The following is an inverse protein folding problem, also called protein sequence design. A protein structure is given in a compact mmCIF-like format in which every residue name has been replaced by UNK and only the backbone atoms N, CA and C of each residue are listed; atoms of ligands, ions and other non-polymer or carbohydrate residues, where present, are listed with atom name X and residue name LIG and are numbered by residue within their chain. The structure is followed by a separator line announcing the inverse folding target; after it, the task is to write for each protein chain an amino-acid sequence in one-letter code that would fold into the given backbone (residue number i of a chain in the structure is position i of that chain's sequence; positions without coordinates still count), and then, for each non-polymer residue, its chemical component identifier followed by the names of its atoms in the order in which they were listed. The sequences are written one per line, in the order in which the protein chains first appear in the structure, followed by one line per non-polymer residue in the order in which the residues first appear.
data_IF_472273150371
#
_entry.id   IF_472273150371
#
_cell.length_a   1.000
_cell.length_b   1.000
_cell.length_c   1.000
_cell.angle_alpha   90.00
_cell.angle_beta   90.00
_cell.angle_gamma   90.00
#
_symmetry.space_group_name_H-M   'P 1'
#
loop_
_entity.id
_entity.type
_entity.pdbx_description
1 polymer ?
#
# COMPACT_ATOMS: atom_id res chain seq x y z
N UNK A 1 15.45 -2.34 -20.63
CA UNK A 1 15.53 -3.13 -21.01
C UNK A 1 15.47 -2.96 -22.45
N UNK A 2 16.11 -3.71 -23.58
CA UNK A 2 16.63 -3.81 -24.68
C UNK A 2 15.15 -4.58 -25.83
N UNK A 3 14.63 -4.20 -26.83
CA UNK A 3 13.97 -5.18 -27.46
C UNK A 3 14.48 -4.56 -28.86
N UNK A 4 15.08 -6.21 -29.69
CA UNK A 4 15.11 -5.94 -30.51
C UNK A 4 14.12 -6.46 -32.41
N UNK A 5 13.84 -5.93 -33.19
CA UNK A 5 13.13 -6.12 -34.41
C UNK A 5 13.92 -6.03 -35.29
N UNK A 6 13.15 -5.57 -36.69
CA UNK A 6 13.27 -5.40 -37.74
C UNK A 6 12.70 -4.27 -38.82
N UNK A 7 12.48 -3.56 -39.59
CA UNK A 7 11.78 -3.39 -40.31
C UNK A 7 11.08 -4.59 -41.45
N UNK A 8 9.97 -3.58 -42.03
CA UNK A 8 9.13 -4.57 -42.89
C UNK A 8 8.41 -3.31 -43.80
N UNK A 9 8.48 -3.94 -45.11
CA UNK A 9 7.72 -3.01 -45.93
C UNK A 9 6.78 -2.50 -46.13
N UNK A 10 5.78 -3.15 -44.84
CA UNK A 10 4.55 -2.89 -44.47
C UNK A 10 3.84 -1.99 -43.51
N UNK A 11 5.56 -1.66 -43.04
CA UNK A 11 5.36 -0.18 -41.85
C UNK A 11 4.92 1.05 -42.22
N UNK A 12 3.94 1.48 -41.75
CA UNK A 12 3.31 2.89 -41.92
C UNK A 12 4.20 3.92 -41.19
N UNK A 13 3.65 3.04 -40.01
CA UNK A 13 4.01 4.60 -39.11
C UNK A 13 3.09 5.50 -38.55
N UNK A 14 1.84 5.28 -38.53
CA UNK A 14 0.51 6.58 -39.39
C UNK A 14 -0.44 6.74 -37.85
N UNK A 15 -0.12 5.70 -36.91
CA UNK A 15 -1.27 5.51 -36.02
C UNK A 15 -1.05 6.38 -35.07
N UNK A 16 -2.36 7.20 -34.42
CA UNK A 16 -1.85 9.17 -33.96
C UNK A 16 -2.13 8.80 -32.24
N UNK A 17 -2.06 7.66 -32.06
CA UNK A 17 -2.51 6.85 -30.43
C UNK A 17 -1.26 5.59 -30.24
N UNK A 18 -0.70 4.95 -30.33
CA UNK A 18 -0.18 3.57 -30.21
C UNK A 18 1.06 3.51 -31.17
N UNK A 19 2.32 2.97 -30.61
CA UNK A 19 3.36 2.38 -31.00
C UNK A 19 3.57 0.57 -31.02
N UNK A 20 3.60 0.19 -31.66
CA UNK A 20 3.80 -1.27 -31.66
C UNK A 20 5.14 -2.32 -32.10
N UNK A 21 5.52 -3.15 -31.33
CA UNK A 21 6.89 -3.84 -31.76
C UNK A 21 6.23 -5.21 -31.54
N UNK A 22 6.10 -5.92 -32.71
CA UNK A 22 5.22 -7.34 -32.36
C UNK A 22 6.62 -8.45 -32.98
N UNK A 23 6.47 -9.89 -32.66
CA UNK A 23 7.11 -11.24 -32.51
C UNK A 23 6.25 -11.50 -34.27
N UNK A 24 5.49 -10.91 -34.70
CA UNK A 24 4.99 -11.29 -35.99
C UNK A 24 6.32 -10.81 -37.05
N UNK A 25 6.46 -11.91 -38.05
CA UNK A 25 7.25 -11.93 -38.68
C UNK A 25 6.41 -10.96 -39.63
N UNK A 26 5.27 -11.02 -40.26
CA UNK A 26 4.81 -10.30 -41.40
C UNK A 26 3.62 -9.81 -40.80
N UNK A 27 3.26 -8.43 -41.67
CA UNK A 27 2.52 -7.55 -41.28
C UNK A 27 1.97 -6.76 -42.22
N UNK A 28 0.29 -6.83 -42.37
CA UNK A 28 -0.25 -5.98 -43.39
C UNK A 28 -0.04 -4.48 -43.48
N UNK A 29 0.02 -3.76 -44.58
CA UNK A 29 -0.15 -2.48 -44.55
C UNK A 29 -1.43 -1.70 -43.33
N UNK A 30 -2.36 -2.66 -43.14
CA UNK A 30 -3.19 -2.14 -42.30
C UNK A 30 -2.98 -1.71 -40.88
N UNK A 31 -1.47 -2.15 -40.55
CA UNK A 31 -1.09 -2.57 -39.15
C UNK A 31 -0.54 -0.76 -38.96
N UNK A 32 -1.48 -0.16 -39.20
CA UNK A 32 -0.16 1.54 -39.01
C UNK A 32 0.27 2.28 -37.80
N UNK A 33 0.31 0.89 -36.68
CA UNK A 33 0.69 1.44 -35.35
C UNK A 33 2.52 0.62 -35.09
N UNK A 34 2.53 -0.84 -35.74
CA UNK A 34 3.67 -1.46 -35.91
C UNK A 34 4.85 -0.50 -36.64
N UNK A 35 5.72 -0.73 -35.54
CA UNK A 35 7.05 0.08 -36.25
C UNK A 35 8.13 -0.68 -36.22
N UNK A 36 8.07 -2.29 -36.15
CA UNK A 36 8.99 -3.15 -36.02
C UNK A 36 8.33 -4.70 -35.81
N UNK A 37 9.34 -5.67 -36.68
CA UNK A 37 8.48 -6.82 -36.95
C UNK A 37 9.56 -7.87 -36.24
N UNK A 38 9.15 -9.31 -36.25
CA UNK A 38 9.96 -10.72 -35.74
C UNK A 38 11.18 -10.38 -34.50
N UNK A 39 10.21 -9.94 -33.29
CA UNK A 39 10.67 -9.66 -32.30
C UNK A 39 10.78 -10.25 -31.18
N UNK A 40 12.12 -10.64 -30.59
CA UNK A 40 12.07 -11.59 -29.22
C UNK A 40 12.07 -10.80 -28.07
N UNK A 41 11.11 -11.13 -27.22
CA UNK A 41 10.56 -10.44 -26.06
C UNK A 41 11.21 -11.37 -24.60
N UNK A 42 12.12 -10.95 -23.93
CA UNK A 42 12.17 -11.10 -22.82
C UNK A 42 10.91 -10.96 -21.84
N UNK A 43 10.12 -12.00 -21.36
CA UNK A 43 8.86 -11.24 -20.85
C UNK A 43 9.51 -11.14 -18.76
N UNK A 44 10.33 -12.33 -18.57
CA UNK A 44 10.81 -11.45 -17.21
C UNK A 44 11.24 -10.46 -16.75
N UNK A 45 12.13 -9.97 -17.65
CA UNK A 45 12.91 -9.19 -17.55
C UNK A 45 12.10 -7.56 -18.24
N UNK A 46 11.33 -7.83 -19.03
CA UNK A 46 9.88 -6.74 -19.29
C UNK A 46 8.41 -6.50 -17.82
N UNK A 47 8.41 -7.78 -17.54
CA UNK A 47 7.95 -7.42 -16.25
C UNK A 47 7.76 -7.47 -15.12
N UNK A 48 9.39 -7.07 -14.67
CA UNK A 48 9.81 -6.67 -13.76
C UNK A 48 9.93 -5.08 -13.77
N UNK A 49 9.75 -4.26 -15.03
CA UNK A 49 9.42 -2.70 -15.26
C UNK A 49 8.37 -2.56 -14.16
N UNK A 50 8.82 -1.60 -14.21
CA UNK A 50 7.38 -0.71 -13.33
C UNK A 50 7.73 0.93 -13.21
N UNK A 51 6.11 1.39 -13.07
CA UNK A 51 6.18 3.18 -13.01
C UNK A 51 6.83 3.58 -14.82
N UNK A 52 7.36 4.80 -14.20
CA UNK A 52 7.88 5.58 -15.66
C UNK A 52 8.92 5.22 -16.35
N UNK A 53 8.78 4.97 -17.28
CA UNK A 53 9.80 4.50 -18.59
C UNK A 53 10.58 5.78 -19.16
N UNK A 54 11.44 5.95 -19.44
CA UNK A 54 11.87 6.83 -20.63
C UNK A 54 11.89 5.30 -21.98
N UNK A 55 11.64 5.82 -22.91
CA UNK A 55 11.34 5.69 -24.29
C UNK A 55 12.25 5.77 -25.62
N UNK A 56 13.23 4.82 -26.19
CA UNK A 56 14.23 5.17 -27.13
C UNK A 56 13.77 3.99 -28.13
N UNK A 57 13.72 4.90 -29.27
CA UNK A 57 13.40 3.90 -30.56
C UNK A 57 14.66 4.58 -31.57
N UNK A 58 15.11 3.30 -32.22
CA UNK A 58 16.38 3.65 -33.52
C UNK A 58 15.96 2.70 -34.37
N UNK A 59 16.28 3.30 -35.33
CA UNK A 59 16.93 1.95 -36.48
C UNK A 59 17.43 2.66 -37.57
N UNK A 60 18.64 2.77 -38.23
CA UNK A 60 19.66 2.80 -38.94
C UNK A 60 20.12 4.00 -38.16
N UNK A 61 20.50 5.25 -39.19
CA UNK A 61 20.84 6.59 -38.14
C UNK A 61 19.89 7.18 -37.14
N UNK A 62 18.51 6.83 -37.41
CA UNK A 62 17.47 7.41 -36.75
C UNK A 62 17.08 7.43 -35.41
N UNK A 63 16.98 8.53 -34.42
CA UNK A 63 16.43 8.02 -33.17
C UNK A 63 15.05 9.19 -32.81
N UNK A 64 14.43 8.32 -32.15
CA UNK A 64 13.10 9.22 -31.67
C UNK A 64 13.28 8.62 -29.88
N UNK A 65 12.57 9.75 -29.12
CA UNK A 65 12.40 9.46 -27.75
C UNK A 65 11.10 10.27 -27.25
N UNK A 66 10.89 9.49 -26.16
CA UNK A 66 9.82 9.86 -25.43
C UNK A 66 9.33 8.81 -24.17
N UNK A 67 8.27 9.46 -22.83
CA UNK A 67 8.12 8.81 -22.35
C UNK A 67 6.54 8.08 -21.85
N UNK A 68 6.85 7.07 -21.21
CA UNK A 68 5.42 6.37 -20.64
C UNK A 68 5.41 5.78 -19.60
N UNK A 69 4.12 5.22 -19.30
CA UNK A 69 4.20 4.67 -17.66
C UNK A 69 3.94 3.40 -17.76
N UNK A 70 4.30 2.28 -17.67
CA UNK A 70 4.20 0.62 -17.21
C UNK A 70 2.62 0.54 -16.79
N UNK A 71 1.88 -0.67 -17.68
CA UNK A 71 0.85 -0.72 -16.97
C UNK A 71 1.24 -1.85 -15.96
N UNK A 72 0.57 -1.40 -14.35
CA UNK A 72 0.84 -2.74 -13.55
C UNK A 72 0.17 -3.62 -13.95
N UNK A 73 -0.94 -3.35 -15.02
CA UNK A 73 -1.88 -5.06 -15.65
C UNK A 73 -1.10 -5.79 -16.87
N UNK A 74 0.09 -5.42 -17.14
CA UNK A 74 0.37 -5.95 -18.76
C UNK A 74 0.66 -7.17 -18.25
N UNK A 75 0.43 -7.97 -19.81
CA UNK A 75 0.90 -9.26 -19.52
C UNK A 75 1.95 -9.15 -21.12
N UNK A 76 3.50 -9.94 -20.93
CA UNK A 76 4.16 -9.31 -22.31
C UNK A 76 3.95 -11.00 -22.81
N UNK A 77 3.01 -10.88 -24.27
CA UNK A 77 2.84 -12.04 -25.34
C UNK A 77 3.52 -11.54 -26.20
N UNK A 78 3.09 -11.67 -27.66
CA UNK A 78 3.73 -11.63 -28.89
C UNK A 78 3.88 -10.13 -29.34
N UNK A 79 3.77 -9.30 -28.53
CA UNK A 79 3.43 -7.97 -28.72
C UNK A 79 3.71 -7.14 -27.79
N UNK A 80 4.36 -5.77 -28.05
CA UNK A 80 4.11 -4.91 -26.85
C UNK A 80 3.69 -3.42 -27.24
N UNK A 81 3.29 -3.07 -27.04
CA UNK A 81 1.99 -1.77 -27.27
C UNK A 81 2.20 -0.29 -26.51
N UNK A 82 2.78 0.12 -26.46
CA UNK A 82 3.05 1.75 -26.22
C UNK A 82 1.46 2.22 -26.69
N UNK A 83 0.96 3.42 -26.11
CA UNK A 83 -0.25 3.90 -25.89
C UNK A 83 -0.21 5.08 -25.54
N UNK A 84 -0.52 6.24 -26.11
CA UNK A 84 -1.02 7.91 -25.62
C UNK A 84 -1.88 7.36 -24.49
N UNK A 85 -2.77 7.37 -24.53
CA UNK A 85 -4.00 7.08 -23.54
C UNK A 85 -4.13 6.40 -22.38
N UNK A 86 -4.72 6.30 -21.38
CA UNK A 86 -4.38 5.22 -20.16
C UNK A 86 -5.22 4.22 -20.06
N UNK A 87 -5.85 3.80 -21.56
CA UNK A 87 -6.81 2.63 -21.62
C UNK A 87 -5.75 1.20 -21.79
N UNK A 88 -5.82 0.78 -20.56
CA UNK A 88 -4.78 -0.78 -19.70
C UNK A 88 -5.80 -1.70 -20.56
N UNK A 89 -4.97 -2.51 -21.10
CA UNK A 89 -5.52 -4.26 -21.72
C UNK A 89 -4.09 -4.23 -21.63
N UNK A 90 -4.46 -6.11 -21.49
CA UNK A 90 -3.21 -7.02 -21.32
C UNK A 90 -1.88 -6.28 -22.21
N UNK A 91 -2.56 -6.19 -23.32
CA UNK A 91 -1.31 -6.52 -24.89
C UNK A 91 -1.07 -4.44 -24.62
N UNK A 92 -1.45 -4.17 -23.80
CA UNK A 92 -0.87 -2.80 -23.54
C UNK A 92 0.22 -2.55 -22.23
N UNK A 93 1.26 -2.34 -23.47
CA UNK A 93 3.00 -2.50 -21.96
C UNK A 93 2.86 -1.58 -21.10
N UNK A 94 2.89 -0.39 -21.98
CA UNK A 94 2.87 0.92 -21.04
C UNK A 94 2.09 2.62 -22.12
N UNK A 95 1.13 2.75 -21.07
CA UNK A 95 0.10 4.20 -21.44
C UNK A 95 0.91 5.52 -21.53
N UNK A 96 -0.19 6.12 -21.69
CA UNK A 96 0.54 8.06 -21.39
C UNK A 96 1.89 8.10 -22.63
N UNK A 97 2.36 7.85 -23.05
CA UNK A 97 3.24 7.43 -24.34
C UNK A 97 3.50 8.73 -25.11
N UNK A 98 4.32 9.53 -24.88
CA UNK A 98 4.44 10.79 -25.72
C UNK A 98 5.33 10.47 -27.17
N UNK A 99 5.24 8.95 -27.16
CA UNK A 99 5.72 8.79 -28.75
C UNK A 99 5.28 7.83 -28.95
N UNK A 100 4.50 8.11 -30.39
CA UNK A 100 3.46 7.28 -31.01
C UNK A 100 3.81 7.10 -32.22
N UNK A 101 3.41 6.12 -33.20
CA UNK A 101 3.96 5.80 -34.43
C UNK A 101 3.60 7.21 -35.59
N UNK A 102 2.87 7.71 -35.28
CA UNK A 102 2.51 9.07 -36.28
C UNK A 102 3.59 10.11 -35.98
N UNK A 103 4.03 10.22 -34.49
CA UNK A 103 5.14 11.40 -34.29
C UNK A 103 6.69 10.98 -34.96
N UNK A 104 7.32 9.78 -35.58
CA UNK A 104 7.88 9.59 -36.27
C UNK A 104 8.16 10.45 -37.53
N UNK A 105 8.96 10.99 -38.29
CA UNK A 105 9.52 11.90 -38.92
C UNK A 105 9.66 11.03 -40.12
N UNK A 106 8.86 11.06 -41.53
CA UNK A 106 9.12 10.78 -42.50
C UNK A 106 10.40 9.56 -43.30
N UNK A 107 11.29 9.98 -42.72
CA UNK A 107 12.63 9.65 -43.12
C UNK A 107 13.38 8.06 -42.08
N UNK A 108 12.40 9.11 -40.65
CA UNK A 108 12.46 7.56 -39.80
C UNK A 108 11.33 6.52 -40.34
N UNK A 109 10.47 6.63 -40.63
CA UNK A 109 9.29 5.91 -41.06
C UNK A 109 9.96 4.92 -42.46
N UNK A 110 10.74 5.63 -43.33
CA UNK A 110 11.14 4.99 -44.59
C UNK A 110 12.01 3.96 -44.08
N UNK A 111 12.99 4.17 -43.09
CA UNK A 111 14.43 3.48 -42.36
C UNK A 111 13.67 1.98 -41.81
N UNK A 112 11.96 2.45 -40.90
CA UNK A 112 11.62 1.83 -40.39
C UNK A 112 10.78 0.42 -41.72
N UNK A 113 10.73 1.28 -42.86
CA UNK A 113 9.82 0.41 -44.17
C UNK A 113 11.12 -0.46 -44.57
N UNK A 114 12.06 -0.56 -44.29
CA UNK A 114 13.33 -0.99 -44.85
C UNK A 114 14.06 -2.73 -43.85
N UNK A 115 13.39 -3.70 -44.94
CA UNK A 115 13.61 -4.90 -44.28
C UNK A 115 14.89 -5.38 -43.75
N UNK A 116 15.81 -4.70 -43.94
CA UNK A 116 16.81 -4.19 -43.41
C UNK A 116 17.50 -3.87 -42.57
N UNK A 117 16.87 -3.22 -41.65
CA UNK A 117 17.17 -2.35 -40.80
C UNK A 117 16.85 -2.83 -39.80
N UNK A 118 18.03 -3.03 -38.60
CA UNK A 118 17.70 -3.70 -37.33
C UNK A 118 16.68 -2.16 -36.37
N UNK A 119 15.68 -2.31 -36.00
CA UNK A 119 14.87 -1.93 -35.48
C UNK A 119 15.29 -1.99 -34.12
N UNK A 120 15.66 -0.95 -32.75
CA UNK A 120 15.80 -1.47 -31.17
C UNK A 120 14.98 -0.59 -30.83
N UNK A 121 14.18 -1.02 -30.00
CA UNK A 121 13.69 -0.38 -28.72
C UNK A 121 14.15 -0.80 -27.70
N UNK A 122 14.16 0.51 -26.62
CA UNK A 122 14.90 0.78 -25.19
C UNK A 122 14.17 1.31 -24.42
N UNK A 123 14.08 0.70 -23.49
CA UNK A 123 12.95 1.15 -21.94
C UNK A 123 13.83 0.88 -21.22
N UNK A 124 13.78 2.31 -20.31
CA UNK A 124 14.78 2.55 -19.17
C UNK A 124 13.78 3.08 -17.72
N UNK A 125 13.41 2.65 -17.02
CA UNK A 125 13.02 3.05 -15.62
C UNK A 125 13.17 4.75 -15.52
N UNK A 126 12.50 5.91 -14.81
CA UNK A 126 12.67 7.06 -14.65
C UNK A 126 12.35 7.54 -13.47
N UNK A 127 13.56 8.42 -12.59
CA UNK A 127 13.18 8.45 -11.11
C UNK A 127 13.36 7.58 -10.41
N UNK A 128 12.72 8.17 -9.03
CA UNK A 128 13.07 6.82 -8.03
C UNK A 128 12.06 6.14 -8.33
N UNK A 129 12.67 4.80 -7.92
CA UNK A 129 11.43 3.65 -7.63
C UNK A 129 10.72 4.17 -6.44
N UNK A 130 9.64 3.91 -6.54
CA UNK A 130 8.39 3.50 -5.35
C UNK A 130 8.80 2.10 -4.73
N UNK A 131 8.93 2.15 -3.17
CA UNK A 131 9.82 0.78 -2.72
C UNK A 131 8.19 -0.16 -3.02
N UNK A 132 7.91 -1.47 -3.13
CA UNK A 132 7.13 -2.12 -3.64
C UNK A 132 6.76 -3.45 -2.38
N UNK A 133 6.06 -3.43 -1.22
CA UNK A 133 5.82 -4.52 -0.31
C UNK A 133 5.03 -5.73 -0.74
N UNK A 134 5.56 -6.76 -1.52
CA UNK A 134 4.63 -7.88 -1.83
C UNK A 134 4.31 -8.43 -0.17
N UNK A 135 2.76 -8.57 -0.13
CA UNK A 135 2.92 -9.88 1.34
C UNK A 135 1.81 -10.79 0.95
N UNK A 136 2.63 -11.84 1.40
CA UNK A 136 2.11 -13.26 1.12
C UNK A 136 2.05 -13.90 2.29
N UNK A 137 1.11 -14.84 2.37
CA UNK A 137 0.69 -15.67 3.45
C UNK A 137 1.07 -17.13 2.89
N UNK A 138 2.35 -17.91 3.68
CA UNK A 138 3.36 -18.95 3.94
C UNK A 138 1.90 -20.56 3.78
N UNK A 139 1.30 -20.24 3.97
CA UNK A 139 0.15 -21.52 3.73
C UNK A 139 -0.93 -21.08 2.82
N UNK A 140 -0.56 -20.43 2.12
CA UNK A 140 -1.10 -20.16 0.56
C UNK A 140 -0.21 -20.95 -0.61
N UNK A 141 -0.98 -21.03 -1.66
CA UNK A 141 0.16 -21.13 -2.94
C UNK A 141 0.95 -19.71 -3.00
N UNK A 142 2.25 -19.89 -3.88
CA UNK A 142 2.85 -18.84 -3.96
C UNK A 142 1.99 -18.17 -5.33
N UNK A 143 2.32 -17.06 -5.17
CA UNK A 143 1.73 -16.19 -6.21
C UNK A 143 2.16 -16.33 -7.62
N UNK A 144 1.03 -16.01 -8.60
CA UNK A 144 0.96 -16.60 -9.89
C UNK A 144 1.75 -15.32 -10.78
N UNK A 145 1.19 -15.08 -12.06
CA UNK A 145 1.30 -13.86 -12.88
C UNK A 145 2.61 -13.10 -12.61
N UNK A 146 2.44 -11.86 -12.81
CA UNK A 146 3.27 -10.85 -12.43
C UNK A 146 3.54 -10.34 -10.81
N UNK A 147 2.77 -10.54 -9.89
CA UNK A 147 2.87 -10.55 -8.53
C UNK A 147 4.05 -11.65 -8.37
N UNK A 148 3.92 -12.80 -8.81
CA UNK A 148 4.61 -13.77 -8.48
C UNK A 148 6.34 -13.94 -8.41
N UNK A 149 6.41 -13.32 -10.26
CA UNK A 149 7.65 -13.25 -10.42
C UNK A 149 8.37 -11.81 -9.78
N UNK A 150 7.60 -11.02 -9.25
CA UNK A 150 8.58 -9.84 -8.58
C UNK A 150 8.11 -10.23 -6.96
N UNK A 151 7.84 -11.31 -6.90
CA UNK A 151 8.41 -11.97 -5.43
C UNK A 151 9.10 -12.96 -5.35
N UNK A 152 9.57 -13.62 -6.34
CA UNK A 152 10.72 -14.82 -6.59
C UNK A 152 12.02 -13.69 -7.34
N UNK A 153 12.27 -12.37 -7.51
CA UNK A 153 13.04 -11.84 -8.08
C UNK A 153 13.10 -10.41 -7.19
N UNK A 154 12.38 -10.37 -5.93
CA UNK A 154 12.27 -9.52 -4.90
C UNK A 154 13.87 -9.24 -4.34
N UNK A 155 13.97 -7.59 -4.38
CA UNK A 155 15.61 -7.69 -3.90
C UNK A 155 15.66 -7.70 -2.21
N UNK A 156 14.69 -7.99 -1.87
CA UNK A 156 15.11 -9.02 -0.05
C UNK A 156 13.74 -9.08 0.17
N UNK A 157 14.10 -10.48 1.07
CA UNK A 157 12.52 -10.58 1.81
C UNK A 157 12.56 -10.48 3.44
N UNK A 158 11.49 -10.72 3.68
CA UNK A 158 11.32 -10.49 5.45
C UNK A 158 10.39 -11.43 5.70
N UNK A 159 10.33 -12.16 7.02
CA UNK A 159 9.68 -12.91 7.96
C UNK A 159 8.64 -12.15 8.85
N UNK A 160 7.62 -11.53 8.59
CA UNK A 160 7.24 -11.39 9.56
C UNK A 160 6.49 -11.25 10.60
N UNK A 161 7.03 -13.23 10.82
CA UNK A 161 6.42 -13.81 12.00
C UNK A 161 7.82 -13.05 13.06
N UNK A 162 9.03 -13.28 12.22
CA UNK A 162 10.34 -12.74 13.15
C UNK A 162 10.60 -11.79 13.95
N UNK A 163 11.12 -11.42 14.82
CA UNK A 163 11.29 -10.72 16.20
C UNK A 163 12.25 -9.64 15.65
N UNK A 164 12.72 -9.45 14.44
CA UNK A 164 13.61 -8.35 13.47
C UNK A 164 13.52 -8.30 12.41
N UNK A 165 13.67 -7.14 11.84
CA UNK A 165 13.31 -7.07 10.11
C UNK A 165 15.18 -6.87 9.72
N UNK A 166 15.87 -7.87 8.38
CA UNK A 166 17.07 -8.03 8.01
C UNK A 166 17.22 -6.30 7.93
N UNK A 167 18.37 -6.09 7.73
CA UNK A 167 19.21 -5.02 7.27
C UNK A 167 19.29 -4.41 6.28
N UNK A 168 19.27 -5.79 4.94
CA UNK A 168 19.15 -6.03 3.65
C UNK A 168 17.89 -5.59 3.12
N UNK A 169 16.50 -5.57 4.04
CA UNK A 169 15.47 -5.23 3.85
C UNK A 169 15.55 -3.93 4.10
N UNK A 170 16.03 -3.19 4.71
CA UNK A 170 15.49 -2.15 5.19
C UNK A 170 16.28 -1.29 4.00
N UNK A 171 17.32 -1.76 3.44
CA UNK A 171 18.43 -1.12 2.26
C UNK A 171 17.25 -0.52 1.15
N UNK A 172 17.22 -2.58 0.62
CA UNK A 172 16.43 -2.16 -0.50
C UNK A 172 14.66 -1.80 -0.07
N UNK A 173 14.71 -1.34 1.13
CA UNK A 173 13.10 -0.29 0.99
C UNK A 173 13.64 0.82 0.74
N UNK A 174 14.63 1.53 1.12
CA UNK A 174 15.14 2.81 0.70
C UNK A 174 15.66 3.11 -0.60
N UNK A 175 16.60 2.34 -1.32
CA UNK A 175 16.49 2.09 -2.33
C UNK A 175 15.62 2.28 -3.51
N UNK A 176 13.50 1.73 -2.89
CA UNK A 176 12.92 1.89 -3.86
C UNK A 176 12.56 0.49 -4.43
N UNK A 177 13.24 -0.49 -3.70
CA UNK A 177 13.34 -1.97 -4.30
C UNK A 177 11.81 -2.74 -4.07
N UNK A 178 11.85 -3.72 -4.52
CA UNK A 178 10.78 -5.21 -4.13
C UNK A 178 11.27 -6.20 -3.01
N UNK A 179 10.32 -5.63 -1.78
CA UNK A 179 10.44 -6.51 -0.65
C UNK A 179 9.07 -7.87 -1.14
N UNK A 180 10.05 -8.92 -0.52
CA UNK A 180 8.86 -10.33 -0.12
C UNK A 180 9.02 -10.61 1.19
N UNK A 181 7.41 -9.94 1.66
CA UNK A 181 7.37 -10.42 2.80
C UNK A 181 6.11 -11.25 3.41
N UNK A 182 6.69 -12.16 3.83
CA UNK A 182 5.86 -13.49 4.41
C UNK A 182 5.17 -13.40 5.75
N UNK A 183 4.25 -14.39 6.22
CA UNK A 183 3.75 -14.33 7.32
C UNK A 183 3.28 -16.48 6.88
N UNK A 184 3.10 -16.65 8.82
CA UNK A 184 2.87 -17.93 8.34
C UNK A 184 1.31 -18.00 8.67
N UNK A 185 0.54 -16.81 9.18
CA UNK A 185 -0.71 -17.10 9.38
C UNK A 185 -1.61 -15.61 9.43
N UNK A 186 -2.50 -15.41 9.83
CA UNK A 186 -3.56 -13.83 9.25
C UNK A 186 -2.59 -12.59 9.54
N UNK A 187 -2.31 -11.59 8.84
CA UNK A 187 -1.61 -10.57 9.41
C UNK A 187 -2.00 -9.14 10.57
N UNK A 188 -3.11 -9.86 11.20
CA UNK A 188 -3.49 -9.37 12.77
C UNK A 188 -2.10 -10.04 13.56
N UNK A 189 -1.76 -11.39 12.99
CA UNK A 189 -0.64 -11.82 14.12
C UNK A 189 0.59 -11.72 14.32
N UNK A 190 1.07 -10.08 13.16
CA UNK A 190 2.48 -10.08 13.11
C UNK A 190 2.98 -9.08 14.55
N UNK A 191 3.98 -9.92 14.55
CA UNK A 191 5.19 -9.11 15.60
C UNK A 191 4.71 -8.08 15.39
N UNK A 192 5.44 -6.95 16.91
CA UNK A 192 5.10 -5.37 17.16
C UNK A 192 6.32 -4.87 16.08
N UNK A 193 7.47 -5.28 15.57
CA UNK A 193 8.28 -5.21 15.30
C UNK A 193 8.43 -5.14 13.80
N UNK A 194 7.70 -6.14 13.53
CA UNK A 194 7.04 -6.36 12.13
C UNK A 194 6.03 -5.04 11.48
N UNK A 195 5.08 -4.92 12.39
CA UNK A 195 4.27 -4.21 12.04
C UNK A 195 5.04 -2.52 12.02
N UNK A 196 5.43 -2.07 13.07
CA UNK A 196 6.30 -0.83 12.93
C UNK A 196 6.99 -0.68 11.96
N UNK A 197 7.92 -1.91 11.37
CA UNK A 197 8.50 -1.62 9.83
C UNK A 197 7.63 -1.31 8.75
N UNK A 198 6.31 -2.31 8.84
CA UNK A 198 5.20 -1.89 7.52
C UNK A 198 4.52 -0.43 7.63
N UNK A 199 4.38 0.23 8.94
CA UNK A 199 4.45 1.48 8.93
C UNK A 199 5.49 2.57 8.36
N UNK A 200 6.43 2.30 8.62
CA UNK A 200 8.10 3.28 8.28
C UNK A 200 8.27 2.61 6.96
N UNK A 201 7.58 1.74 6.34
CA UNK A 201 7.80 1.64 4.78
C UNK A 201 6.37 2.35 4.19
N UNK A 202 5.46 2.29 4.73
CA UNK A 202 4.01 3.48 4.19
C UNK A 202 4.32 4.32 4.60
N UNK A 203 5.01 5.27 5.17
CA UNK A 203 5.48 6.54 5.52
C UNK A 203 7.16 7.06 4.84
N UNK A 204 7.67 5.84 4.24
CA UNK A 204 8.75 5.61 2.74
C UNK A 204 7.63 6.11 1.89
N UNK A 205 6.42 6.01 1.65
CA UNK A 205 5.66 5.93 0.26
C UNK A 205 5.68 4.77 -0.65
N UNK A 206 5.95 3.29 -0.06
CA UNK A 206 5.93 2.21 0.03
C UNK A 206 4.36 1.77 -1.12
N UNK A 207 4.26 1.20 -1.49
CA UNK A 207 3.09 0.37 -2.33
C UNK A 207 3.05 -0.57 -1.67
N UNK A 208 1.45 -1.46 -1.62
CA UNK A 208 1.71 -2.68 -0.82
C UNK A 208 0.72 -3.45 -2.42
N UNK A 209 1.04 -4.48 -2.05
CA UNK A 209 0.20 -5.94 -2.50
C UNK A 209 0.37 -6.56 -2.10
N UNK A 210 -1.25 -7.44 -1.84
CA UNK A 210 -1.47 -8.86 -1.20
C UNK A 210 -2.05 -9.84 -1.58
N UNK A 211 -1.06 -10.69 -3.04
CA UNK A 211 -1.56 -10.86 -3.95
C UNK A 211 -2.81 -12.42 -3.22
N UNK A 212 -3.80 -12.42 -4.40
CA UNK A 212 -5.32 -12.35 -4.06
C UNK A 212 -6.58 -12.50 -2.47
N UNK A 213 -5.90 -10.72 -2.68
CA UNK A 213 -6.72 -9.83 -1.81
C UNK A 213 -7.73 -9.33 -3.11
N UNK A 214 -8.58 -9.70 -3.02
CA UNK A 214 -9.46 -9.26 -4.17
C UNK A 214 -10.41 -7.74 -3.75
N UNK A 215 -10.21 -7.21 -2.51
CA UNK A 215 -11.20 -6.25 -2.11
C UNK A 215 -10.00 -4.92 -2.55
N UNK A 216 -8.88 -5.34 -2.47
CA UNK A 216 -7.62 -3.91 -1.83
C UNK A 216 -7.96 -3.34 -0.87
N UNK A 217 -8.61 -4.10 -0.18
CA UNK A 217 -8.32 -3.22 1.50
C UNK A 217 -7.40 -3.72 2.37
N UNK A 218 -7.19 -4.43 2.39
CA UNK A 218 -5.58 -5.10 3.35
C UNK A 218 -4.58 -4.17 2.98
N UNK A 219 -4.12 -4.08 1.79
CA UNK A 219 -3.28 -3.44 0.40
C UNK A 219 -2.98 -2.01 0.91
N UNK A 220 -4.53 -1.17 0.70
CA UNK A 220 -4.78 -0.07 1.26
C UNK A 220 -4.88 0.34 2.58
N UNK A 221 -4.92 -0.53 3.65
CA UNK A 221 -4.45 -0.59 5.42
C UNK A 221 -3.50 -0.09 5.42
N UNK A 222 -2.00 -1.36 4.96
CA UNK A 222 -1.08 -0.96 5.25
C UNK A 222 -0.28 -0.10 4.20
N UNK A 223 -0.84 0.59 2.72
CA UNK A 223 -0.37 1.44 1.88
C UNK A 223 -0.62 2.96 3.58
N UNK A 224 -1.67 2.41 3.96
CA UNK A 224 -1.86 3.91 4.87
C UNK A 224 -1.28 3.50 6.18
N UNK A 225 -0.12 3.11 6.08
CA UNK A 225 0.56 2.67 7.58
C UNK A 225 -0.12 2.35 8.63
N UNK A 226 -1.76 1.50 8.45
CA UNK A 226 -2.34 1.10 9.18
C UNK A 226 -2.56 -0.13 9.44
N UNK A 227 -2.40 -0.97 11.11
CA UNK A 227 -2.79 -2.19 10.98
C UNK A 227 -4.25 -3.07 10.29
N UNK A 228 -3.63 -3.93 9.87
CA UNK A 228 -5.12 -4.89 9.55
C UNK A 228 -6.48 -5.16 10.19
N UNK A 229 -6.12 -5.67 11.70
CA UNK A 229 -6.84 -5.06 12.79
C UNK A 229 -6.54 -4.33 14.24
N UNK A 230 -6.90 -3.98 14.94
CA UNK A 230 -8.94 -3.60 14.14
C UNK A 230 -9.30 -2.62 13.59
N UNK A 231 -9.59 -2.96 12.22
CA UNK A 231 -10.46 -2.11 11.53
C UNK A 231 -12.18 -2.74 11.23
N UNK A 232 -12.75 -1.07 10.83
CA UNK A 232 -13.86 -1.49 10.41
C UNK A 232 -13.70 -1.78 8.67
N UNK A 233 -14.74 -2.91 8.01
CA UNK A 233 -14.94 -3.05 7.00
C UNK A 233 -16.65 -2.68 6.59
N UNK A 234 -16.53 -1.93 5.78
CA UNK A 234 -17.67 -1.41 5.25
C UNK A 234 -17.79 -2.35 3.83
N UNK A 235 -16.86 -2.59 3.24
CA UNK A 235 -17.11 -3.74 1.90
C UNK A 235 -17.72 -2.19 0.64
N UNK A 236 -18.69 -2.59 -0.42
CA UNK A 236 -18.61 -1.92 -0.71
C UNK A 236 -19.52 -0.76 -0.64
N UNK A 237 -19.52 0.54 -1.22
CA UNK A 237 -20.88 1.54 -0.61
C UNK A 237 -20.66 2.23 -1.40
N UNK A 238 -22.18 2.67 -1.68
CA UNK A 238 -22.53 4.13 -2.41
C UNK A 238 -22.88 5.65 -1.71
N UNK A 239 -23.03 6.65 -1.61
CA UNK A 239 -23.61 7.67 -1.97
C UNK A 239 -24.80 7.34 -0.15
N UNK A 240 -25.98 6.32 -0.95
CA UNK A 240 -26.71 6.06 0.09
C UNK A 240 -26.82 5.58 1.29
N UNK A 241 -25.37 4.44 0.99
CA UNK A 241 -25.24 3.81 2.31
C UNK A 241 -24.21 4.36 3.28
N UNK A 242 -23.14 5.08 2.99
CA UNK A 242 -22.23 5.69 3.52
C UNK A 242 -23.73 6.82 4.50
N UNK A 243 -24.49 7.25 3.87
CA UNK A 243 -25.63 8.63 4.27
C UNK A 243 -26.49 7.73 5.77
N UNK A 244 -26.57 6.53 5.28
CA UNK A 244 -27.63 5.76 6.07
C UNK A 244 -27.48 5.27 7.51
N UNK A 245 -28.48 5.75 8.69
CA UNK A 245 -27.72 5.66 9.72
C UNK A 245 -26.95 4.87 10.33
N UNK A 246 -26.89 3.40 10.36
CA UNK A 246 -25.73 2.52 10.78
C UNK A 246 -24.72 2.96 10.05
N UNK A 247 -24.06 3.09 9.30
CA UNK A 247 -22.70 3.84 8.69
C UNK A 247 -22.34 5.14 8.62
N UNK A 248 -23.51 5.79 8.99
CA UNK A 248 -23.26 7.33 9.04
C UNK A 248 -22.72 7.30 11.14
N UNK A 249 -23.63 6.61 12.16
CA UNK A 249 -23.38 6.25 12.88
C UNK A 249 -21.72 5.74 13.19
N UNK A 250 -21.47 4.63 12.66
CA UNK A 250 -20.38 3.69 12.92
C UNK A 250 -18.97 4.97 11.88
N UNK A 251 -19.36 5.23 11.17
CA UNK A 251 -18.49 6.70 10.66
C UNK A 251 -17.90 7.11 11.59
N UNK A 252 -19.09 8.33 12.68
CA UNK A 252 -19.16 9.31 13.51
C UNK A 252 -17.70 8.26 14.38
N UNK A 253 -17.99 7.22 14.99
CA UNK A 253 -17.95 7.06 16.34
C UNK A 253 -16.98 6.26 16.53
N UNK A 254 -16.21 5.13 15.69
CA UNK A 254 -15.49 4.28 15.01
C UNK A 254 -13.91 4.76 15.48
N UNK A 255 -13.68 3.86 16.54
CA UNK A 255 -12.32 4.63 17.31
C UNK A 255 -11.26 3.66 16.34
N UNK A 256 -10.97 3.29 15.19
CA UNK A 256 -10.67 2.23 14.42
C UNK A 256 -10.52 2.59 12.76
N UNK A 257 -9.52 2.49 12.54
CA UNK A 257 -9.71 2.84 10.61
C UNK A 257 -11.06 2.05 10.35
N UNK A 258 -11.88 2.49 9.25
CA UNK A 258 -12.76 2.26 8.66
C UNK A 258 -12.34 2.07 6.94
N UNK A 259 -12.42 1.06 6.45
CA UNK A 259 -12.24 1.12 5.26
C UNK A 259 -13.02 0.44 4.43
N UNK A 260 -13.69 1.31 3.01
CA UNK A 260 -14.32 1.06 2.01
C UNK A 260 -14.18 1.16 0.80
N UNK A 261 -14.94 0.61 -0.30
CA UNK A 261 -15.05 0.67 -1.49
C UNK A 261 -15.92 1.83 -2.02
N UNK A 262 -16.11 2.89 -2.74
CA UNK A 262 -17.13 4.01 -3.29
C UNK A 262 -16.39 4.38 -4.60
N UNK A 263 -17.31 5.01 -5.29
CA UNK A 263 -16.66 5.64 -6.21
C UNK A 263 -16.33 6.99 -5.75
N UNK A 264 -15.22 8.29 -6.50
CA UNK A 264 -15.06 9.08 -5.56
C UNK A 264 -15.43 10.46 -5.77
N UNK A 265 -16.50 10.27 -6.69
CA UNK A 265 -17.51 11.38 -6.37
C UNK A 265 -18.88 11.15 -5.46
N UNK A 266 -18.79 10.01 -4.66
CA UNK A 266 -19.24 9.37 -3.71
C UNK A 266 -19.14 10.29 -2.13
N UNK A 267 -17.90 10.28 -2.17
CA UNK A 267 -17.02 10.85 -1.26
C UNK A 267 -17.48 11.95 -0.45
N UNK A 268 -18.15 13.02 -1.00
CA UNK A 268 -18.29 14.10 -0.48
C UNK A 268 -19.74 14.26 0.38
N UNK A 269 -20.47 12.96 0.49
CA UNK A 269 -21.41 12.56 1.26
C UNK A 269 -20.87 12.43 2.63
N UNK A 270 -19.28 12.11 2.43
CA UNK A 270 -18.88 11.55 4.28
C UNK A 270 -18.83 13.00 4.68
N UNK A 271 -18.80 14.34 4.11
CA UNK A 271 -18.22 15.54 4.75
C UNK A 271 -19.81 16.01 5.33
N UNK A 272 -20.86 15.64 4.97
CA UNK A 272 -22.10 15.76 5.33
C UNK A 272 -22.34 14.69 6.90
N UNK A 273 -21.84 13.09 6.47
CA UNK A 273 -22.53 12.42 7.60
C UNK A 273 -21.15 12.85 8.87
N UNK A 274 -20.04 13.25 8.91
CA UNK A 274 -18.92 13.60 9.52
C UNK A 274 -18.75 15.52 10.07
N UNK A 275 -20.08 15.76 9.62
CA UNK A 275 -20.19 17.49 9.85
C UNK A 275 -20.39 17.42 11.26
N UNK A 276 -19.29 18.44 12.45
CA UNK A 276 -19.31 18.57 13.78
C UNK A 276 -18.74 17.41 14.12
N UNK A 277 -18.22 16.52 13.53
CA UNK A 277 -17.94 15.45 14.12
C UNK A 277 -16.71 14.93 13.78
N UNK A 278 -15.65 16.37 14.48
CA UNK A 278 -13.71 16.00 14.15
C UNK A 278 -13.78 16.95 13.39
N UNK A 279 -13.71 18.20 13.55
CA UNK A 279 -13.33 18.95 12.26
C UNK A 279 -12.09 18.74 11.21
N UNK A 280 -11.17 17.61 11.76
CA UNK A 280 -9.63 17.42 10.37
C UNK A 280 -9.18 16.44 10.49
N UNK A 281 -10.72 15.22 10.19
CA UNK A 281 -10.47 13.80 10.04
C UNK A 281 -9.97 13.68 8.66
N UNK A 282 -9.14 13.08 8.75
CA UNK A 282 -8.02 12.59 7.34
C UNK A 282 -8.48 11.05 6.88
N UNK A 283 -8.24 11.30 5.33
CA UNK A 283 -8.64 10.17 4.67
C UNK A 283 -7.16 9.45 3.71
N UNK A 284 -7.18 8.37 3.33
CA UNK A 284 -6.20 8.12 2.60
C UNK A 284 -6.85 7.49 1.32
N UNK A 285 -6.40 8.55 0.28
CA UNK A 285 -6.73 8.37 -0.58
C UNK A 285 -5.87 7.72 -1.99
N UNK A 286 -5.86 6.98 -2.82
CA UNK A 286 -5.49 6.70 -3.98
C UNK A 286 -4.73 7.37 -4.53
N UNK A 287 -3.08 7.26 -4.35
CA UNK A 287 -2.23 8.60 -4.88
C UNK A 287 -2.47 8.55 -6.47
N UNK A 288 -3.20 8.03 -7.38
CA UNK A 288 -3.20 8.00 -8.46
C UNK A 288 -2.37 7.66 -9.65
N UNK A 289 -0.67 7.33 -9.05
CA UNK A 289 0.12 6.83 -9.52
C UNK A 289 -0.22 5.42 -10.07
N UNK A 290 0.15 5.09 -11.64
CA UNK A 290 -0.40 3.87 -11.75
C UNK A 290 0.87 2.61 -12.24
N UNK A 291 1.06 2.22 -10.83
CA UNK A 291 1.96 1.33 -10.44
C UNK A 291 1.52 -0.13 -9.62
N UNK A 292 1.88 -1.14 -9.84
CA UNK A 292 1.40 -2.15 -8.80
C UNK A 292 1.42 -1.60 -7.60
N UNK A 293 0.51 -2.67 -6.73
CA UNK A 293 -0.03 -2.06 -5.58
C UNK A 293 -0.16 -0.66 -4.87
N UNK A 294 -0.90 -0.57 -3.94
CA UNK A 294 -1.82 0.26 -3.35
C UNK A 294 -0.75 1.20 -3.25
N UNK A 295 -0.39 2.19 -3.86
CA UNK A 295 0.11 3.79 -2.69
C UNK A 295 -1.16 4.67 -2.38
N UNK A 296 -1.12 5.17 -1.31
CA UNK A 296 -2.06 6.22 -0.77
C UNK A 296 -1.68 7.65 -0.10
N UNK A 297 -2.28 8.66 -0.07
CA UNK A 297 -1.91 10.15 -0.15
C UNK A 297 -2.84 10.31 1.29
N UNK A 298 -2.39 10.64 2.79
CA UNK A 298 -3.62 11.23 3.41
C UNK A 298 -3.48 12.97 3.32
N UNK A 299 -4.77 13.13 3.12
CA UNK A 299 -5.50 14.35 3.26
C UNK A 299 -6.86 14.90 3.98
N UNK A 300 -6.58 15.61 4.41
CA UNK A 300 -8.08 16.34 5.31
C UNK A 300 -9.48 15.90 3.98
N UNK A 301 -10.24 15.39 4.52
CA UNK A 301 -11.77 15.13 3.80
C UNK A 301 -11.99 16.35 3.02
N UNK A 302 -11.88 17.10 3.44
CA UNK A 302 -12.42 18.62 2.27
C UNK A 302 -11.57 18.80 0.95
N UNK A 303 -10.54 18.15 1.33
CA UNK A 303 -9.25 18.24 -0.05
C UNK A 303 -9.38 17.22 -0.78
N UNK A 304 -9.86 15.87 0.52
CA UNK A 304 -9.74 14.84 -0.24
C UNK A 304 -11.24 14.71 -1.56
N UNK A 305 -12.01 15.52 -1.08
CA UNK A 305 -13.16 15.27 -2.01
C UNK A 305 -13.01 16.31 -3.26
N UNK A 306 -12.53 17.29 -3.04
CA UNK A 306 -11.47 18.66 -4.15
C UNK A 306 -10.29 17.88 -5.13
N UNK A 307 -9.62 16.88 -4.39
CA UNK A 307 -8.41 16.27 -5.64
C UNK A 307 -8.94 15.07 -5.70
N UNK A 308 -9.82 14.00 -5.95
CA UNK A 308 -10.75 12.69 -5.88
C UNK A 308 -11.74 13.12 -7.43
N UNK A 309 -11.76 12.48 -8.44
CA UNK A 309 -13.05 12.67 -9.32
C UNK A 309 -13.17 11.11 -9.50
N UNK A 310 -14.78 11.24 -10.26
CA UNK A 310 -15.26 10.09 -11.61
C UNK A 310 -15.99 8.62 -10.59
N UNK A 311 -16.24 8.08 -11.55
CA UNK A 311 -17.54 6.98 -11.23
C UNK A 311 -16.51 5.68 -10.72
N UNK A 312 -15.37 5.20 -11.03
CA UNK A 312 -14.31 4.22 -11.06
C UNK A 312 -14.33 4.35 -9.17
N UNK A 313 -15.07 2.98 -8.66
CA UNK A 313 -14.68 2.33 -7.24
C UNK A 313 -13.31 1.93 -7.14
N UNK A 314 -12.61 2.95 -5.77
CA UNK A 314 -11.84 2.51 -5.20
C UNK A 314 -12.08 2.35 -3.59
N UNK A 315 -10.52 2.05 -3.24
CA UNK A 315 -10.65 1.88 -1.93
C UNK A 315 -10.21 3.20 -1.05
N UNK A 316 -10.86 3.44 0.25
CA UNK A 316 -10.32 4.35 0.93
C UNK A 316 -9.94 4.06 2.76
N UNK A 317 -9.41 4.69 3.46
CA UNK A 317 -9.45 4.28 4.49
C UNK A 317 -9.51 5.73 5.53
N UNK A 318 -10.41 5.82 5.70
CA UNK A 318 -10.78 6.87 7.09
C UNK A 318 -9.77 6.56 8.32
N UNK A 319 -9.32 7.26 8.80
CA UNK A 319 -8.45 7.27 10.30
C UNK A 319 -9.18 7.93 11.19
N UNK A 320 -8.32 7.19 12.22
CA UNK A 320 -9.38 6.67 13.65
C UNK A 320 -9.61 8.61 14.15
N UNK A 321 -10.51 9.33 14.83
CA UNK A 321 -10.46 10.12 15.33
C UNK A 321 -8.61 10.29 16.44
N UNK A 322 -8.42 11.31 16.47
CA UNK A 322 -6.81 11.88 17.14
C UNK A 322 -7.51 11.52 18.65
N UNK A 323 -6.72 10.78 19.34
CA UNK A 323 -6.83 10.38 20.51
C UNK A 323 -7.54 11.16 21.88
N UNK A 324 -7.32 12.39 21.70
CA UNK A 324 -7.96 13.68 22.06
C UNK A 324 -9.87 13.51 21.77
N UNK A 325 -10.10 12.59 21.01
CA UNK A 325 -11.96 12.60 20.83
C UNK A 325 -12.47 11.23 21.21
N UNK A 326 -12.24 10.92 22.03
CA UNK A 326 -12.52 9.31 22.79
C UNK A 326 -13.12 9.69 23.87
N UNK A 327 -14.23 10.06 24.05
CA UNK A 327 -15.52 10.19 24.84
C UNK A 327 -15.77 8.57 25.50
N UNK A 328 -14.99 7.51 25.35
CA UNK A 328 -14.85 6.42 26.24
C UNK A 328 -14.17 6.73 27.88
N UNK A 329 -14.83 6.71 28.44
CA UNK A 329 -14.44 6.43 29.59
C UNK A 329 -14.04 5.03 30.05
N UNK A 330 -12.91 4.54 30.23
CA UNK A 330 -12.30 2.68 30.43
C UNK A 330 -12.31 2.91 31.58
N UNK A 331 -12.38 4.09 32.55
CA UNK A 331 -12.04 3.60 34.51
C UNK A 331 -13.29 2.45 34.56
N UNK A 332 -14.49 2.87 34.67
CA UNK A 332 -15.49 1.75 34.94
C UNK A 332 -15.05 0.36 34.68
N UNK A 333 -14.64 -0.20 33.14
CA UNK A 333 -14.14 -1.43 33.17
C UNK A 333 -13.24 -1.97 33.82
N UNK A 334 -11.89 -1.19 34.34
CA UNK A 334 -10.70 -1.48 34.97
C UNK A 334 -11.20 -2.62 35.83
N UNK A 335 -11.98 -2.25 37.59
CA UNK A 335 -12.82 -3.33 38.33
C UNK A 335 -13.09 -4.17 37.88
N UNK A 336 -13.91 -4.45 37.01
CA UNK A 336 -14.57 -5.41 35.96
C UNK A 336 -13.21 -6.58 35.39
N UNK A 337 -12.39 -6.22 34.83
CA UNK A 337 -11.30 -6.64 34.33
C UNK A 337 -10.51 -7.10 35.33
N UNK A 338 -9.97 -7.05 36.15
CA UNK A 338 -9.60 -7.40 37.28
C UNK A 338 -10.24 -8.58 38.44
N UNK A 339 -11.43 -8.27 38.71
CA UNK A 339 -12.45 -9.46 38.91
C UNK A 339 -12.46 -10.67 38.09
N UNK A 340 -12.10 -10.45 36.50
CA UNK A 340 -11.94 -11.62 36.07
C UNK A 340 -10.26 -12.45 36.15
N UNK A 341 -9.39 -11.65 36.51
CA UNK A 341 -8.00 -12.13 37.23
C UNK A 341 -6.82 -11.79 36.12
N UNK A 342 -7.34 -10.56 35.33
CA UNK A 342 -6.12 -9.64 34.45
C UNK A 342 -5.76 -8.87 35.46
N UNK A 343 -4.24 -9.05 35.16
CA UNK A 343 -3.47 -8.44 36.46
C UNK A 343 -3.35 -6.99 36.05
N UNK A 344 -2.90 -5.80 36.81
CA UNK A 344 -2.70 -4.48 36.89
C UNK A 344 -1.91 -4.14 36.28
N UNK A 345 -0.68 -5.07 36.04
CA UNK A 345 0.35 -4.48 35.71
C UNK A 345 0.13 -4.84 33.79
N UNK A 346 -0.55 -5.73 33.51
CA UNK A 346 -1.03 -6.04 32.11
C UNK A 346 -1.54 -5.01 31.68
N UNK A 347 -3.06 -4.67 32.39
CA UNK A 347 -4.14 -3.63 32.55
C UNK A 347 -2.86 -2.03 32.12
N UNK A 348 -2.33 -1.45 33.14
CA UNK A 348 -1.63 -0.62 32.93
C UNK A 348 -0.28 -0.35 31.87
N UNK A 349 -0.14 -1.91 31.04
CA UNK A 349 0.82 -1.87 30.16
C UNK A 349 -0.29 -1.89 28.41
N UNK A 350 -1.18 -2.25 28.72
CA UNK A 350 -2.22 -2.17 27.28
C UNK A 350 -2.58 -1.09 27.40
N UNK A 351 -3.80 -0.46 28.61
CA UNK A 351 -4.21 0.77 28.42
C UNK A 351 -3.47 1.94 28.53
N UNK A 352 -2.62 2.01 28.77
CA UNK A 352 -1.92 3.27 28.63
C UNK A 352 -1.87 3.83 27.08
N UNK A 353 -2.05 3.33 26.21
CA UNK A 353 -2.03 3.70 24.63
C UNK A 353 -3.46 4.61 24.47
N UNK A 354 -4.37 4.03 25.92
CA UNK A 354 -5.40 5.18 25.54
C UNK A 354 -5.99 5.90 26.81
N UNK A 355 -4.73 6.12 27.15
CA UNK A 355 -4.48 7.46 28.28
C UNK A 355 -4.65 7.32 29.40
N UNK A 356 -4.59 6.16 29.87
CA UNK A 356 -4.91 5.54 31.29
C UNK A 356 -3.77 5.38 31.68
N UNK A 357 -2.93 6.72 33.14
CA UNK A 357 -2.03 6.06 33.59
C UNK A 357 -2.15 5.32 34.55
N UNK A 358 -0.69 4.92 34.75
CA UNK A 358 -0.53 3.93 36.00
C UNK A 358 -1.49 4.18 36.97
N UNK A 359 -1.39 5.94 37.33
CA UNK A 359 -2.26 6.08 38.98
C UNK A 359 -3.66 6.51 38.61
N UNK A 360 -4.26 6.80 37.32
CA UNK A 360 -5.55 6.30 37.24
C UNK A 360 -6.18 4.69 37.20
N UNK A 361 -5.77 3.65 36.94
CA UNK A 361 -5.77 2.25 37.47
C UNK A 361 -5.67 2.06 39.32
N UNK A 362 -5.05 2.49 39.47
CA UNK A 362 -5.07 2.40 41.36
C UNK A 362 -6.01 3.41 41.65
N UNK A 363 -6.18 4.39 41.47
CA UNK A 363 -6.96 5.58 41.54
C UNK A 363 -8.70 4.76 41.47
N UNK A 364 -8.90 3.98 40.45
CA UNK A 364 -9.96 3.00 40.09
C UNK A 364 -10.25 1.91 40.71
N UNK A 365 -9.17 1.55 41.06
CA UNK A 365 -9.40 0.48 42.35
C UNK A 365 -9.19 0.03 44.02
N UNK A 366 -9.55 1.19 43.82
CA UNK A 366 -9.78 2.00 45.66
C UNK A 366 -8.36 1.85 45.65
N UNK A 367 -6.90 1.50 45.04
CA UNK A 367 -6.13 1.15 46.40
C UNK A 367 -4.84 2.52 45.48
N UNK A 368 -5.64 3.82 46.42
CA UNK A 368 -4.84 4.71 46.52
C UNK A 368 -2.99 4.44 46.70
N UNK A 369 -1.69 4.41 46.58
CA UNK A 369 -0.64 4.06 47.35
C UNK A 369 -0.64 5.41 48.82
N UNK A 370 -1.13 4.53 49.79
CA UNK A 370 -1.39 5.77 50.65
C UNK A 370 -2.38 5.40 51.90
N UNK A 371 -3.18 4.24 52.32
CA UNK A 371 -3.80 3.48 53.03
C UNK A 371 -3.54 2.23 54.09
N UNK A 372 -2.60 1.76 54.19
CA UNK A 372 -2.25 0.61 54.84
C UNK A 372 -2.62 0.95 56.17
N UNK A 373 -4.01 0.62 56.82
CA UNK A 373 -4.46 0.16 57.92
C UNK A 373 -3.30 0.42 59.09
N UNK A 374 -3.49 1.43 60.07
CA UNK A 374 -2.64 1.08 61.38
C UNK A 374 -3.13 -0.59 62.28
N UNK A 375 -2.03 -1.06 61.60
CA UNK A 375 -2.47 -2.46 62.08
C UNK A 375 -2.57 -2.27 63.95
N UNK A 376 -3.21 -3.17 64.33
CA UNK A 376 -3.26 -2.64 65.81
C UNK A 376 -1.83 -3.47 66.40
N UNK A 377 -1.42 -2.68 67.14
CA UNK A 377 0.33 -2.84 68.51
C UNK A 377 -0.85 -3.86 69.09
N UNK A 378 -0.88 -5.04 69.42
CA UNK A 378 -0.45 -6.21 70.30
C UNK A 378 0.71 -5.51 71.33
N UNK A 379 0.33 -5.49 72.41
CA UNK A 379 0.91 -4.80 73.93
C UNK A 379 1.41 -6.18 74.06
N UNK A 380 3.14 -6.26 73.75
CA UNK A 380 3.90 -7.19 74.37
C UNK A 380 4.46 -6.47 76.06
N UNK A 381 3.86 -7.17 76.69
CA UNK A 381 4.36 -6.82 78.22
C UNK A 381 5.81 -7.24 78.12
N UNK A 382 6.63 -6.10 78.58
CA UNK A 382 7.82 -5.99 79.07
C UNK A 382 8.17 -6.63 80.47
N UNK A 383 8.64 -7.94 80.68
CA UNK A 383 8.97 -8.08 82.14
C UNK A 383 10.45 -7.70 82.88
N UNK A 384 10.10 -7.10 83.57
CA UNK A 384 11.32 -6.59 84.46
C UNK A 384 12.66 -7.33 84.66
N UNK A 385 13.46 -7.59 84.25
CA UNK A 385 14.94 -7.83 84.64
C UNK A 385 15.43 -7.01 85.92
N UNK A 386 15.37 -7.03 87.16
CA UNK A 386 15.91 -6.27 88.24
C UNK A 386 17.22 -6.92 88.33
N UNK A 387 18.07 -6.13 88.06
CA UNK A 387 19.70 -6.18 88.80
C UNK A 387 19.44 -5.96 90.21
N UNK A 388 19.95 -6.58 90.90
CA UNK A 388 20.62 -6.63 92.28
C UNK A 388 21.62 -6.20 92.23
N UNK A 389 22.01 -5.14 92.88
CA UNK A 389 23.43 -4.85 93.50
C UNK A 389 23.30 -4.85 94.78
N UNK A 390 24.16 -5.88 95.27
CA UNK A 390 24.92 -5.57 96.54
C UNK A 390 25.94 -6.28 97.60
N UNK A 391 27.13 -5.30 97.34
CA UNK A 391 28.11 -5.18 98.56
C UNK A 391 29.05 -6.45 98.48
#
# INVERSE_FOLDING_TARGET
MKIHARGHENVRATHAKTLEITGERDITARATCVVGVGAAFDAEGLALLRGPVAVRLSAGPHVATGTAVVNPHHEVTDRLVLRRSEHASPDTFAFRSTLVASDLDPDFAAALADPTNEVTLTLTETGPRRPLVLVHRRDLPEPTGRPGLLWREADASVDLDAARVPAEARTALADGGVIAASVSGPLEGVSQAAGAWLADAAGQGARFEVPGDATGTVPALLAAGLPVAPAVHLGRTDRRSLAAPPHAELLRTASVPVVFRAAAADLGVLAEVLAGSFEDRRIAVPDGDADLGHGVSWLPLPEAVAAVGGEEERVFVLAPPERGAWNVDLRPLLPLLVEQGVTARTLSTVLRPFGISRRDLYDALGDAPGTREKGAREKGARDKGRGEKKE
#
